data_IF_531888731913
#
_entry.id   IF_531888731913
#
_cell.length_a   1.000
_cell.length_b   1.000
_cell.length_c   1.000
_cell.angle_alpha   90.00
_cell.angle_beta   90.00
_cell.angle_gamma   90.00
#
_symmetry.space_group_name_H-M   'P 1'
#
loop_
_entity.id
_entity.type
_entity.pdbx_description
1 polymer ?
#
# COMPACT_ATOMS: atom_id res chain seq x y z
N UNK A 1 14.49 63.68 -1.88
CA UNK A 1 15.61 61.92 -1.30
C UNK A 1 14.57 61.49 -0.48
N UNK A 2 14.79 60.18 -1.44
CA UNK A 2 14.23 58.69 -1.06
C UNK A 2 14.70 58.42 0.04
N UNK A 3 14.29 57.92 1.09
CA UNK A 3 14.96 57.29 2.00
C UNK A 3 14.22 56.15 2.06
N UNK A 4 15.40 55.36 1.48
CA UNK A 4 14.81 53.59 1.49
C UNK A 4 15.64 53.11 2.38
N UNK A 5 14.53 52.24 2.98
CA UNK A 5 14.47 51.76 4.24
C UNK A 5 15.43 50.17 3.92
N UNK A 6 16.72 50.09 4.87
CA UNK A 6 17.71 49.29 4.66
C UNK A 6 17.24 47.42 5.08
N UNK A 7 16.22 47.63 5.55
CA UNK A 7 15.93 46.24 6.17
C UNK A 7 15.14 45.79 4.77
N UNK A 8 14.74 46.26 3.37
CA UNK A 8 14.74 45.62 2.36
C UNK A 8 15.35 45.02 1.53
N UNK A 9 16.72 45.86 1.40
CA UNK A 9 17.83 45.63 1.04
C UNK A 9 18.17 44.05 1.16
N UNK A 10 18.27 43.97 2.39
CA UNK A 10 19.13 42.41 3.03
C UNK A 10 18.19 41.47 2.44
N UNK A 11 16.82 41.20 2.41
CA UNK A 11 15.69 40.49 1.87
C UNK A 11 15.66 40.27 0.48
N UNK A 12 16.00 41.45 -0.01
CA UNK A 12 16.66 40.94 -1.46
C UNK A 12 18.08 40.58 -2.04
N UNK A 13 18.95 40.97 -1.09
CA UNK A 13 20.75 39.95 -1.08
C UNK A 13 19.86 38.75 -0.66
N UNK A 14 19.03 38.19 0.17
CA UNK A 14 18.89 37.11 0.59
C UNK A 14 18.48 36.08 -0.59
N UNK A 15 17.34 36.39 -1.30
CA UNK A 15 16.47 35.90 -2.65
C UNK A 15 17.95 36.10 -3.56
N UNK A 16 18.30 36.99 -4.08
CA UNK A 16 19.53 36.94 -4.81
C UNK A 16 20.49 35.82 -4.38
N UNK A 17 21.12 35.66 -3.13
CA UNK A 17 21.57 34.37 -3.25
C UNK A 17 21.13 33.17 -3.35
N UNK A 18 20.24 32.85 -2.89
CA UNK A 18 19.08 31.82 -3.34
C UNK A 18 19.25 31.11 -4.18
N UNK A 19 19.16 32.57 -5.28
CA UNK A 19 18.68 32.30 -6.82
C UNK A 19 20.27 32.19 -7.67
N UNK A 20 21.26 32.23 -6.83
CA UNK A 20 22.61 32.34 -7.39
C UNK A 20 23.05 30.78 -6.92
N UNK A 21 23.20 30.69 -5.80
CA UNK A 21 23.08 29.04 -5.34
C UNK A 21 22.33 27.66 -6.53
N UNK A 22 21.33 28.26 -7.07
CA UNK A 22 20.62 27.55 -7.78
C UNK A 22 21.03 27.00 -8.91
N UNK A 23 22.11 27.85 -9.51
CA UNK A 23 22.98 27.56 -10.45
C UNK A 23 24.84 27.17 -10.71
N UNK A 24 25.31 27.16 -9.28
CA UNK A 24 26.59 26.49 -8.96
C UNK A 24 26.32 25.17 -8.46
N UNK A 25 27.01 23.98 -9.51
CA UNK A 25 27.17 22.86 -9.52
C UNK A 25 27.08 21.88 -8.04
N UNK A 26 26.62 20.52 -8.31
CA UNK A 26 26.99 19.33 -9.49
C UNK A 26 26.45 19.19 -10.36
N UNK A 27 26.98 18.79 -11.67
CA UNK A 27 26.77 17.77 -12.94
C UNK A 27 27.91 16.89 -12.52
N UNK A 28 26.66 16.01 -11.76
CA UNK A 28 27.81 14.24 -11.90
C UNK A 28 26.85 12.96 -13.15
N UNK A 29 27.11 13.40 -13.88
CA UNK A 29 26.68 12.58 -15.21
C UNK A 29 27.83 11.29 -14.56
N UNK A 30 26.85 9.90 -14.85
CA UNK A 30 27.45 8.56 -14.61
C UNK A 30 27.80 7.72 -12.95
N UNK A 31 26.60 7.02 -12.76
CA UNK A 31 27.34 5.99 -12.78
C UNK A 31 25.72 5.02 -13.26
N UNK A 32 25.45 4.25 -14.62
CA UNK A 32 24.64 3.49 -15.35
C UNK A 32 25.20 1.55 -14.28
N UNK A 33 24.24 1.90 -13.02
CA UNK A 33 24.48 0.34 -12.25
C UNK A 33 23.53 -0.70 -13.89
N UNK A 34 24.11 -0.93 -14.44
CA UNK A 34 23.25 -2.56 -15.53
C UNK A 34 23.25 -3.22 -14.38
N UNK A 35 21.85 -3.26 -14.05
CA UNK A 35 20.89 -4.38 -13.02
C UNK A 35 21.25 -5.55 -14.27
N UNK A 36 22.28 -6.20 -13.77
CA UNK A 36 22.45 -7.40 -14.63
C UNK A 36 21.80 -8.63 -13.85
N UNK A 37 20.26 -8.88 -14.26
CA UNK A 37 19.63 -10.29 -14.20
C UNK A 37 20.48 -10.78 -13.96
N UNK A 38 21.33 -11.61 -12.92
CA UNK A 38 21.24 -12.57 -12.60
C UNK A 38 19.78 -13.93 -12.15
N UNK A 39 19.86 -14.40 -13.08
CA UNK A 39 18.90 -15.68 -13.26
C UNK A 39 19.91 -16.59 -12.08
N UNK A 40 19.33 -16.66 -10.51
CA UNK A 40 19.49 -17.46 -9.91
C UNK A 40 18.60 -18.35 -9.07
N UNK A 41 17.70 -19.16 -10.07
CA UNK A 41 16.90 -19.89 -9.17
C UNK A 41 17.52 -20.99 -8.71
N UNK A 42 17.00 -20.90 -7.63
CA UNK A 42 17.62 -21.77 -6.17
C UNK A 42 16.55 -23.11 -6.48
N UNK A 43 16.58 -23.79 -7.29
CA UNK A 43 16.29 -25.06 -7.05
C UNK A 43 17.40 -25.93 -6.46
N UNK A 44 16.67 -26.55 -5.26
CA UNK A 44 16.95 -27.66 -4.69
C UNK A 44 16.29 -28.48 -5.49
N UNK A 45 16.97 -29.05 -6.41
CA UNK A 45 16.08 -30.84 -6.64
C UNK A 45 17.68 -31.48 -6.55
N UNK A 46 17.11 -32.30 -5.01
CA UNK A 46 17.77 -33.63 -4.85
C UNK A 46 17.92 -34.43 -5.81
N UNK A 47 18.90 -34.45 -6.72
CA UNK A 47 19.48 -35.66 -7.05
C UNK A 47 19.59 -37.18 -6.75
N UNK A 48 18.78 -37.64 -6.45
CA UNK A 48 18.75 -39.26 -6.18
C UNK A 48 18.81 -40.05 -7.23
N UNK A 49 20.17 -40.50 -7.47
CA UNK A 49 20.69 -41.51 -8.36
C UNK A 49 20.51 -43.07 -8.11
N UNK A 50 19.85 -43.39 -8.68
CA UNK A 50 19.78 -45.35 -8.31
C UNK A 50 19.71 -45.58 -9.93
N UNK A 51 20.51 -46.77 -10.30
CA UNK A 51 20.72 -47.84 -11.45
C UNK A 51 19.62 -48.90 -11.41
N UNK A 52 19.31 -48.81 -12.27
CA UNK A 52 18.60 -50.57 -12.52
C UNK A 52 17.76 -51.31 -13.90
N UNK A 53 18.48 -52.33 -14.50
CA UNK A 53 18.69 -52.60 -15.74
C UNK A 53 16.90 -53.22 -16.23
N UNK A 54 16.28 -53.03 -17.71
CA UNK A 54 15.75 -54.14 -18.22
C UNK A 54 13.69 -54.10 -18.38
N UNK A 55 13.22 -53.85 -19.27
CA UNK A 55 12.33 -54.73 -20.19
C UNK A 55 11.44 -53.27 -20.44
N UNK A 56 10.69 -54.06 -21.73
CA UNK A 56 9.73 -53.56 -23.02
C UNK A 56 8.34 -53.36 -22.42
N UNK A 57 7.84 -52.42 -22.80
CA UNK A 57 6.14 -52.57 -23.31
C UNK A 57 5.51 -51.09 -23.19
N UNK A 58 4.74 -50.78 -23.90
CA UNK A 58 3.38 -49.98 -24.84
C UNK A 58 2.84 -48.66 -23.59
N UNK A 59 3.09 -47.94 -23.84
CA UNK A 59 2.12 -46.62 -23.54
C UNK A 59 1.15 -46.40 -22.76
N UNK A 60 0.35 -45.30 -21.87
CA UNK A 60 -0.05 -44.22 -22.11
C UNK A 60 0.67 -43.11 -21.92
N UNK A 61 -0.15 -42.52 -22.91
CA UNK A 61 -0.05 -41.10 -22.77
C UNK A 61 -0.06 -40.23 -21.16
N UNK A 62 1.61 -40.01 -20.76
CA UNK A 62 1.52 -38.80 -19.47
C UNK A 62 0.98 -37.56 -20.42
N UNK A 63 -0.27 -37.27 -19.42
CA UNK A 63 -1.21 -36.06 -19.72
C UNK A 63 0.43 -35.02 -18.87
N UNK A 64 0.79 -34.74 -19.52
CA UNK A 64 1.92 -33.66 -18.51
C UNK A 64 0.48 -32.23 -18.15
N UNK A 65 0.02 -32.72 -17.14
CA UNK A 65 -0.37 -31.45 -16.64
C UNK A 65 0.64 -29.97 -16.20
N UNK A 66 0.98 -29.08 -17.43
CA UNK A 66 1.47 -27.80 -16.97
C UNK A 66 0.98 -27.32 -16.06
N UNK A 67 1.68 -27.82 -14.53
CA UNK A 67 1.43 -26.53 -13.66
C UNK A 67 1.35 -25.05 -14.27
N UNK A 68 1.24 -24.39 -14.55
CA UNK A 68 0.88 -22.96 -14.56
C UNK A 68 1.51 -22.14 -13.48
N UNK A 69 3.00 -22.30 -13.28
CA UNK A 69 3.69 -21.31 -12.54
C UNK A 69 3.39 -20.03 -12.67
N UNK A 70 2.05 -19.56 -12.50
CA UNK A 70 2.18 -18.11 -12.07
C UNK A 70 2.94 -17.27 -11.26
N UNK A 71 3.36 -16.66 -12.27
CA UNK A 71 5.05 -16.04 -11.63
C UNK A 71 4.06 -14.77 -11.04
N UNK A 72 3.69 -14.91 -9.69
CA UNK A 72 2.90 -13.95 -8.92
C UNK A 72 3.85 -12.82 -8.60
N UNK A 73 3.72 -11.80 -9.45
CA UNK A 73 4.31 -10.47 -9.02
C UNK A 73 3.99 -9.67 -7.50
N UNK A 74 4.70 -9.62 -7.22
CA UNK A 74 4.72 -8.87 -5.66
C UNK A 74 4.94 -7.48 -5.03
N UNK A 75 4.22 -6.98 -5.20
CA UNK A 75 4.57 -5.36 -4.96
C UNK A 75 4.86 -4.94 -3.45
N UNK A 76 5.84 -5.05 -2.76
CA UNK A 76 5.83 -4.61 -1.52
C UNK A 76 5.68 -2.93 -1.05
N UNK A 77 5.21 -2.26 -0.41
CA UNK A 77 4.93 -1.04 -0.03
C UNK A 77 6.43 -0.38 0.34
N UNK A 78 7.14 -1.15 1.05
CA UNK A 78 8.41 -0.42 1.14
C UNK A 78 9.35 -0.08 -0.26
N UNK A 79 8.94 -1.36 -0.66
CA UNK A 79 9.67 -0.63 -2.06
C UNK A 79 9.42 0.79 -2.82
N UNK A 80 7.89 1.14 -2.35
CA UNK A 80 7.89 2.50 -2.48
C UNK A 80 7.37 3.81 -2.25
N UNK A 81 8.85 3.56 -0.72
CA UNK A 81 8.87 4.35 -0.14
C UNK A 81 8.25 4.58 1.09
N UNK A 82 7.20 3.61 2.20
CA UNK A 82 6.75 3.31 2.87
C UNK A 82 7.63 2.87 4.14
N UNK A 83 7.77 3.98 5.31
CA UNK A 83 8.96 3.75 6.48
C UNK A 83 8.51 2.09 7.08
N UNK A 84 6.96 2.51 7.70
CA UNK A 84 7.15 0.92 8.25
C UNK A 84 7.40 1.22 10.04
N UNK A 85 8.16 2.45 10.29
CA UNK A 85 8.33 2.17 11.81
C UNK A 85 7.56 2.53 12.99
N UNK A 86 6.12 2.68 12.83
CA UNK A 86 5.04 2.60 13.59
C UNK A 86 5.65 3.51 14.43
N UNK A 87 6.13 4.67 14.30
CA UNK A 87 6.38 5.80 15.70
C UNK A 87 6.31 7.38 14.43
N UNK A 88 5.28 7.72 13.98
CA UNK A 88 4.91 8.41 13.81
C UNK A 88 3.19 9.28 14.33
N UNK A 89 3.92 10.30 15.11
CA UNK A 89 3.00 10.84 16.13
C UNK A 89 1.40 11.25 15.41
N UNK A 90 0.50 10.72 15.66
CA UNK A 90 -1.34 10.99 14.91
C UNK A 90 -1.31 12.19 14.65
N UNK A 91 -0.05 13.64 15.11
CA UNK A 91 -0.61 14.55 14.65
C UNK A 91 0.38 15.03 13.44
N UNK A 92 1.02 14.10 12.86
CA UNK A 92 2.20 14.50 11.98
C UNK A 92 1.08 13.80 10.58
N UNK A 93 0.51 14.76 10.00
CA UNK A 93 0.00 14.75 8.74
C UNK A 93 0.53 14.29 7.60
N UNK A 94 1.85 15.08 7.80
CA UNK A 94 3.18 14.38 6.65
C UNK A 94 3.47 13.49 6.78
N UNK A 95 3.21 12.16 8.00
CA UNK A 95 3.82 10.34 7.79
C UNK A 95 2.63 10.04 7.29
N UNK A 96 1.26 10.14 7.39
CA UNK A 96 -0.03 9.60 6.79
C UNK A 96 0.43 10.38 4.97
N UNK A 97 0.69 11.04 5.09
CA UNK A 97 0.80 11.14 3.15
C UNK A 97 1.73 10.38 2.88
N UNK A 98 3.15 10.43 3.35
CA UNK A 98 4.28 9.51 2.81
C UNK A 98 3.15 8.26 2.57
N UNK A 99 2.91 7.63 3.58
CA UNK A 99 2.73 6.12 3.66
C UNK A 99 1.24 6.21 2.84
N UNK A 100 0.28 6.94 2.69
CA UNK A 100 -0.88 6.90 1.65
C UNK A 100 -0.15 6.74 0.25
N UNK A 101 0.81 7.51 -0.57
CA UNK A 101 1.79 7.59 -1.43
C UNK A 101 2.00 6.71 -1.52
N UNK A 102 3.02 6.00 -0.80
CA UNK A 102 3.83 4.55 -1.08
C UNK A 102 2.51 3.60 -1.34
N UNK A 103 1.59 3.72 -0.55
CA UNK A 103 0.42 2.90 -0.97
C UNK A 103 -0.51 2.66 -2.19
N UNK A 104 -0.71 3.98 -2.84
CA UNK A 104 -0.87 3.87 -4.11
C UNK A 104 -0.40 3.69 -4.87
N UNK A 105 1.06 4.22 -4.70
CA UNK A 105 2.12 3.80 -5.83
C UNK A 105 2.21 2.41 -6.07
N UNK A 106 2.47 1.74 -5.32
CA UNK A 106 2.49 -0.36 -5.09
C UNK A 106 1.28 -0.23 -5.42
N UNK A 107 0.33 0.04 -5.27
CA UNK A 107 -1.40 -0.25 -5.74
C UNK A 107 -1.44 -0.25 -7.55
N UNK A 108 -0.57 0.94 -7.76
CA UNK A 108 -0.73 1.27 -9.47
C UNK A 108 0.23 0.68 -10.08
N UNK A 109 1.28 -0.24 -9.09
CA UNK A 109 1.93 -1.41 -9.65
C UNK A 109 1.37 -2.43 -10.34
N UNK A 110 0.68 -2.55 -8.97
CA UNK A 110 0.02 -4.27 -9.25
C UNK A 110 -1.28 -4.23 -9.87
N UNK A 111 -2.22 -3.04 -10.19
CA UNK A 111 -2.87 -2.87 -10.77
C UNK A 111 -2.74 -3.41 -12.18
N UNK A 112 -1.16 -3.48 -12.82
CA UNK A 112 -1.30 -3.56 -14.15
C UNK A 112 -1.02 -4.77 -14.25
N UNK A 113 -1.07 -5.62 -13.21
CA UNK A 113 -0.48 -7.20 -13.65
C UNK A 113 -1.51 -8.43 -12.72
N UNK A 114 -1.54 -9.03 -13.51
CA UNK A 114 -2.69 -10.05 -13.31
C UNK A 114 -2.42 -10.82 -12.05
N UNK A 115 -3.15 -11.57 -11.21
CA UNK A 115 -2.51 -12.28 -10.30
C UNK A 115 -1.99 -11.64 -8.95
N UNK A 116 -1.29 -10.30 -9.35
CA UNK A 116 0.01 -9.42 -8.33
C UNK A 116 -0.57 -9.44 -7.01
N UNK A 117 0.47 -9.07 -6.32
CA UNK A 117 0.30 -9.44 -5.01
C UNK A 117 0.74 -7.62 -4.28
N UNK A 118 -0.41 -7.06 -3.62
CA UNK A 118 0.30 -5.77 -2.94
C UNK A 118 0.36 -6.35 -1.43
N UNK A 119 2.12 -6.10 -1.46
CA UNK A 119 2.29 -6.78 -0.06
C UNK A 119 2.75 -5.60 1.40
N UNK A 120 2.10 -5.89 2.60
CA UNK A 120 2.07 -4.79 3.29
C UNK A 120 3.19 -5.83 4.70
N UNK A 121 4.51 -5.90 4.75
CA UNK A 121 5.54 -6.88 5.24
C UNK A 121 5.06 -6.58 6.74
N UNK A 122 5.13 -8.51 7.28
CA UNK A 122 5.29 -8.46 8.62
C UNK A 122 6.55 -7.53 8.97
N UNK A 123 6.24 -7.36 10.51
CA UNK A 123 7.63 -6.30 11.28
C UNK A 123 7.25 -5.01 11.01
N UNK A 124 6.40 -4.56 10.50
CA UNK A 124 6.06 -3.13 9.73
C UNK A 124 4.88 -2.47 10.46
N UNK A 125 4.58 -1.51 11.16
CA UNK A 125 4.08 -0.70 11.50
C UNK A 125 3.52 0.48 10.57
N UNK A 126 2.21 1.22 9.34
CA UNK A 126 1.74 1.56 8.57
C UNK A 126 1.12 2.48 9.30
N UNK A 127 1.04 3.90 9.45
CA UNK A 127 0.13 4.97 9.93
C UNK A 127 -0.52 5.60 8.20
N UNK A 128 -1.64 4.70 8.11
CA UNK A 128 -2.59 4.85 6.73
C UNK A 128 -3.07 5.91 6.89
N UNK A 129 -3.63 7.28 6.16
CA UNK A 129 -5.30 8.03 6.43
C UNK A 129 -6.05 7.49 5.08
N UNK A 130 -7.05 8.33 5.14
CA UNK A 130 -8.51 7.87 3.98
C UNK A 130 -7.33 7.73 2.84
N UNK A 131 -8.00 6.57 2.27
CA UNK A 131 -7.44 5.62 0.62
C UNK A 131 -8.46 5.03 -0.11
N UNK A 132 -8.31 4.87 -0.94
CA UNK A 132 -9.12 4.62 -1.96
C UNK A 132 -8.47 3.92 -3.27
N UNK A 133 -8.61 2.11 -2.71
CA UNK A 133 -8.05 1.43 -4.04
C UNK A 133 -9.08 1.11 -5.23
N UNK A 134 -9.15 2.17 -6.05
CA UNK A 134 -9.80 2.24 -7.50
C UNK A 134 -9.24 1.63 -8.69
N UNK A 135 -10.18 0.38 -9.51
CA UNK A 135 -9.07 0.33 -10.42
C UNK A 135 -10.15 -0.42 -11.70
N UNK A 136 -11.15 0.37 -12.34
CA UNK A 136 -11.87 0.35 -13.12
C UNK A 136 -11.17 -0.34 -14.48
N UNK A 137 -10.08 -0.45 -14.76
CA UNK A 137 -9.03 -0.81 -15.67
C UNK A 137 -7.81 -1.80 -15.01
N UNK A 138 -7.81 -1.96 -14.17
CA UNK A 138 -6.74 -3.03 -13.24
C UNK A 138 -7.33 -4.76 -14.23
N UNK A 139 -6.33 -5.27 -13.57
CA UNK A 139 -5.89 -6.93 -14.02
C UNK A 139 -6.65 -7.84 -13.01
N UNK A 140 -7.59 -8.57 -12.97
CA UNK A 140 -8.23 -9.37 -12.13
C UNK A 140 -7.18 -10.19 -10.93
N UNK A 141 -8.18 -10.32 -10.29
CA UNK A 141 -7.47 -11.22 -8.99
C UNK A 141 -6.22 -10.62 -8.59
N UNK A 142 -6.42 -9.58 -7.69
CA UNK A 142 -5.14 -8.91 -7.22
C UNK A 142 -5.47 -9.05 -5.59
N UNK A 143 -3.94 -9.49 -4.96
CA UNK A 143 -4.33 -9.87 -3.50
C UNK A 143 -3.41 -8.59 -2.86
N UNK A 144 -4.27 -8.31 -2.01
CA UNK A 144 -3.71 -7.30 -0.56
C UNK A 144 -3.09 -7.97 0.55
N UNK A 145 -2.33 -8.14 0.44
CA UNK A 145 -1.82 -9.53 1.65
C UNK A 145 -1.37 -8.61 2.63
N UNK A 146 -1.66 -8.77 4.07
CA UNK A 146 -1.36 -7.94 5.19
C UNK A 146 -0.90 -8.84 6.08
N UNK A 147 0.43 -8.52 6.31
CA UNK A 147 1.59 -9.02 7.09
C UNK A 147 1.74 -8.45 8.66
N UNK A 148 2.16 -7.36 7.94
CA UNK A 148 2.38 -6.11 9.17
C UNK A 148 1.09 -5.59 9.61
N UNK A 149 1.02 -4.24 10.44
CA UNK A 149 -0.01 -3.75 11.55
C UNK A 149 -0.42 -2.43 10.08
N UNK A 150 -1.68 -2.32 10.07
CA UNK A 150 -1.85 -0.77 9.22
C UNK A 150 -2.44 -0.36 10.29
N UNK A 151 -2.71 1.40 10.62
CA UNK A 151 -2.99 2.01 11.76
C UNK A 151 -3.93 2.63 11.23
N UNK A 152 -5.09 3.08 11.80
CA UNK A 152 -5.95 4.71 11.03
C UNK A 152 -5.22 5.95 12.12
N UNK A 153 -5.31 6.90 11.67
CA UNK A 153 -5.10 8.50 12.34
C UNK A 153 -6.05 8.76 13.02
N UNK A 154 -5.78 9.19 14.34
CA UNK A 154 -6.84 9.27 15.33
C UNK A 154 -7.57 10.91 15.23
N UNK A 155 -6.65 11.71 14.72
CA UNK A 155 -6.61 13.38 14.66
C UNK A 155 -7.60 13.52 13.41
N UNK A 156 -8.67 14.16 14.04
CA UNK A 156 -9.56 14.84 12.81
C UNK A 156 -9.24 15.68 11.82
N UNK A 157 -8.21 15.89 11.80
CA UNK A 157 -7.57 16.95 10.31
C UNK A 157 -6.96 15.74 9.34
N UNK A 158 -6.25 14.67 9.67
CA UNK A 158 -5.68 14.03 8.75
C UNK A 158 -7.54 13.33 7.95
N UNK A 159 -8.61 13.45 8.36
CA UNK A 159 -10.06 12.65 7.19
C UNK A 159 -10.32 13.86 6.89
N UNK A 160 -10.30 13.75 5.72
CA UNK A 160 -11.05 14.77 4.47
C UNK A 160 -12.62 14.97 5.39
N UNK A 161 -13.22 15.99 4.99
CA UNK A 161 -14.26 16.28 5.60
C UNK A 161 -15.48 15.39 4.75
N UNK A 162 -16.02 14.66 5.24
CA UNK A 162 -17.01 13.90 4.37
C UNK A 162 -17.04 12.60 4.57
N UNK A 163 -15.85 12.18 4.69
CA UNK A 163 -15.06 11.13 3.96
C UNK A 163 -15.42 9.99 5.84
N UNK A 164 -16.03 8.87 5.26
CA UNK A 164 -16.71 7.74 6.11
C UNK A 164 -16.13 6.62 6.54
N UNK A 165 -15.45 6.36 4.72
CA UNK A 165 -14.77 5.51 4.25
C UNK A 165 -13.38 5.46 5.01
N UNK A 166 -12.29 4.59 6.08
CA UNK A 166 -10.74 4.59 5.76
C UNK A 166 -10.17 3.73 4.13
N UNK A 167 -10.62 3.19 4.35
CA UNK A 167 -9.93 2.15 3.03
C UNK A 167 -10.86 1.48 2.53
N UNK A 168 -11.00 1.53 0.99
CA UNK A 168 -12.32 1.85 0.36
C UNK A 168 -11.16 0.93 -0.98
N UNK A 169 -11.95 -0.29 -1.21
CA UNK A 169 -11.27 -1.11 -2.60
C UNK A 169 -12.46 -0.52 -3.53
N UNK A 170 -12.54 -0.19 -4.66
CA UNK A 170 -13.79 0.34 -5.48
C UNK A 170 -13.57 -0.15 -6.91
N UNK A 171 -14.54 -0.83 -7.96
CA UNK A 171 -14.93 -1.28 -9.13
C UNK A 171 -13.44 -1.87 -9.91
N UNK A 172 -13.44 -3.01 -9.21
CA UNK A 172 -12.46 -4.33 -9.13
C UNK A 172 -12.66 -5.56 -10.18
N UNK A 173 -11.73 -5.96 -10.47
CA UNK A 173 -12.35 -7.76 -10.98
C UNK A 173 -12.35 -8.20 -10.43
N UNK A 174 -12.23 -9.18 -8.93
CA UNK A 174 -11.77 -9.49 -8.25
C UNK A 174 -10.80 -9.01 -6.89
N UNK A 175 -10.65 -9.25 -5.77
CA UNK A 175 -9.68 -8.91 -4.98
C UNK A 175 -10.06 -9.76 -3.60
N UNK A 176 -8.31 -10.28 -2.97
CA UNK A 176 -8.35 -10.83 -2.26
C UNK A 176 -7.60 -10.24 -1.49
N UNK A 177 -8.72 -10.11 0.14
CA UNK A 177 -7.80 -10.00 1.45
C UNK A 177 -7.31 -10.65 2.27
N UNK A 178 -6.05 -10.77 2.29
CA UNK A 178 -5.51 -12.03 3.61
C UNK A 178 -4.08 -11.53 4.23
N UNK A 179 -3.48 -12.70 4.73
CA UNK A 179 -2.58 -12.39 5.35
C UNK A 179 -3.14 -12.19 7.30
N UNK A 180 -1.80 -12.26 8.04
CA UNK A 180 -1.91 -12.56 9.35
C UNK A 180 -1.18 -11.30 10.26
N UNK A 181 -1.63 -10.19 9.50
CA UNK A 181 -1.70 -9.18 10.23
C UNK A 181 -2.42 -8.57 10.80
N UNK A 182 -2.40 -6.87 10.84
CA UNK A 182 -3.42 -6.17 11.66
C UNK A 182 -4.01 -4.98 11.07
N UNK A 183 -5.32 -4.63 10.66
CA UNK A 183 -5.57 -3.42 10.32
C UNK A 183 -6.51 -2.93 11.99
N UNK A 184 -5.97 -1.73 12.28
CA UNK A 184 -6.54 -1.48 13.36
C UNK A 184 -7.28 -0.01 13.22
N UNK A 185 -7.86 -0.01 13.06
CA UNK A 185 -8.99 1.56 12.59
C UNK A 185 -8.98 2.56 14.13
N UNK A 186 -8.59 2.23 15.32
CA UNK A 186 -8.83 2.99 16.18
C UNK A 186 -9.63 3.82 16.60
N UNK A 187 -10.69 2.98 15.80
CA UNK A 187 -11.78 3.77 16.13
C UNK A 187 -12.81 4.56 17.73
N UNK A 188 -12.18 4.23 18.25
CA UNK A 188 -12.91 4.80 20.48
C UNK A 188 -12.79 5.90 20.52
N UNK A 189 -11.68 6.97 19.48
CA UNK A 189 -11.76 8.21 19.83
C UNK A 189 -12.94 8.85 19.39
N UNK A 190 -13.58 8.11 18.63
CA UNK A 190 -14.71 8.48 17.67
C UNK A 190 -16.23 8.16 18.57
N UNK A 191 -16.49 7.56 19.01
CA UNK A 191 -17.40 7.46 19.78
C UNK A 191 -17.48 6.94 21.17
N UNK A 192 -16.56 7.23 21.83
CA UNK A 192 -15.92 7.42 23.63
C UNK A 192 -16.83 8.87 23.77
N UNK A 193 -17.52 10.24 23.01
CA UNK A 193 -17.74 11.39 23.20
C UNK A 193 -19.69 10.98 23.32
N UNK A 194 -20.02 9.72 23.81
CA UNK A 194 -21.46 9.71 24.02
C UNK A 194 -21.54 10.55 25.55
N UNK A 195 -22.90 11.36 25.71
CA UNK A 195 -22.75 11.76 27.03
C UNK A 195 -24.16 10.82 27.63
N UNK A 196 -23.07 10.06 28.28
CA UNK A 196 -24.53 9.43 29.34
C UNK A 196 -25.67 9.96 29.66
N UNK A 197 -27.00 9.60 29.01
CA UNK A 197 -27.82 9.80 29.05
C UNK A 197 -28.91 8.60 28.99
N UNK A 198 -29.36 7.78 29.70
CA UNK A 198 -30.46 7.14 30.33
C UNK A 198 -31.25 5.92 29.05
N UNK A 199 -31.40 5.05 29.76
CA UNK A 199 -31.78 3.40 28.61
C UNK A 199 -33.15 3.82 28.71
N UNK A 200 -33.83 4.47 26.81
CA UNK A 200 -34.75 3.69 26.40
C UNK A 200 -34.55 3.47 24.81
N UNK A 201 -34.51 1.68 24.54
CA UNK A 201 -34.48 1.71 23.21
C UNK A 201 -35.16 1.95 22.67
N UNK A 202 -34.93 1.80 21.65
CA UNK A 202 -35.59 1.81 20.07
C UNK A 202 -34.45 1.21 18.65
N UNK A 203 -34.48 -0.36 18.59
CA UNK A 203 -33.72 -0.51 17.92
C UNK A 203 -34.68 -1.17 16.56
N UNK A 204 -34.16 -0.41 15.61
CA UNK A 204 -34.17 -0.33 13.91
C UNK A 204 -32.89 -0.68 13.08
N UNK A 205 -33.45 -2.12 13.04
CA UNK A 205 -32.56 -2.68 11.87
C UNK A 205 -33.28 -2.73 10.57
N UNK A 206 -32.33 -1.81 9.62
CA UNK A 206 -32.83 -1.82 8.49
C UNK A 206 -31.50 -3.02 7.24
N UNK A 207 -32.36 -3.60 6.65
CA UNK A 207 -31.86 -4.82 5.68
C UNK A 207 -31.32 -4.12 4.66
N UNK A 208 -29.81 -3.57 3.94
CA UNK A 208 -30.21 -3.43 2.32
C UNK A 208 -29.59 -4.31 1.70
N UNK A 209 -29.88 -4.78 0.94
CA UNK A 209 -29.61 -6.06 -0.53
C UNK A 209 -28.86 -5.17 -1.16
N UNK A 210 -27.46 -5.68 -1.22
CA UNK A 210 -26.38 -5.31 -2.08
C UNK A 210 -26.53 -6.41 -3.80
N UNK A 211 -26.29 -5.65 -4.79
CA UNK A 211 -25.93 -7.10 -5.75
C UNK A 211 -24.77 -7.12 -5.78
N UNK A 212 -23.98 -7.87 -6.67
CA UNK A 212 -22.81 -8.84 -6.73
C UNK A 212 -21.94 -7.61 -7.57
N UNK A 213 -21.21 -6.81 -6.62
CA UNK A 213 -19.99 -6.02 -6.94
C UNK A 213 -19.58 -5.94 -6.07
N UNK A 214 -18.23 -6.72 -5.99
CA UNK A 214 -17.47 -6.78 -4.60
C UNK A 214 -16.39 -5.07 -3.88
N UNK A 215 -17.33 -4.79 -3.13
CA UNK A 215 -17.22 -3.52 -2.41
C UNK A 215 -16.99 -4.13 -0.77
N UNK A 216 -15.44 -3.90 -0.82
CA UNK A 216 -14.14 -4.05 0.59
C UNK A 216 -14.14 -2.78 1.22
N UNK A 217 -14.46 -2.22 2.52
CA UNK A 217 -14.60 -0.92 2.88
C UNK A 217 -14.21 -1.16 4.22
N UNK A 218 -13.50 -0.52 5.05
CA UNK A 218 -12.90 -0.04 6.86
C UNK A 218 -13.66 1.17 6.58
N UNK A 219 -14.32 1.18 7.84
CA UNK A 219 -15.04 2.29 8.20
C UNK A 219 -14.43 3.26 9.15
N UNK A 220 -14.53 4.45 9.31
CA UNK A 220 -13.95 5.76 10.51
C UNK A 220 -14.40 5.05 12.08
N UNK A 221 -15.20 3.97 11.89
CA UNK A 221 -16.08 3.90 13.00
C UNK A 221 -16.27 2.53 13.48
N UNK A 222 -15.72 1.42 12.83
CA UNK A 222 -15.66 0.19 13.00
C UNK A 222 -14.84 -0.80 13.62
N UNK A 223 -13.74 0.04 13.45
CA UNK A 223 -12.88 -1.17 14.14
C UNK A 223 -11.68 -0.46 14.99
#
# INVERSE_FOLDING_TARGET
MCKIKLTNLTFHLFIAVLFWFSCFGTCSTRDGKHWRQNKAASLSVFEQREKGQGGRSSHPRRQMAAKQVMNSATFNVLDYGAKGDGHTDDTKTEVSSIANQAFQAAWAAACKVEASTLMVPSGSVFLVGPISFSGPTCQANIIFQIDGKIIAPTSSGAWKLGLMQWIEFTKLKGITIRGKGIIDGQGSVWWNESPTNDPTAEESTSSYNDSVTAKASFSKFQI
#
